data_IF_366372535869
#
_entry.id   IF_366372535869
#
_cell.length_a   1.000
_cell.length_b   1.000
_cell.length_c   1.000
_cell.angle_alpha   90.00
_cell.angle_beta   90.00
_cell.angle_gamma   90.00
#
_symmetry.space_group_name_H-M   'P 1'
#
loop_
_entity.id
_entity.type
_entity.pdbx_description
1 polymer ?
#
# COMPACT_ATOMS: atom_id res chain seq x y z
N UNK A 1 0.35 12.01 5.78
CA UNK A 1 -0.21 10.47 7.35
C UNK A 1 -1.72 10.17 6.98
N UNK A 2 -1.65 9.05 6.49
CA UNK A 2 -2.90 8.09 6.80
C UNK A 2 -3.09 7.71 7.88
N UNK A 3 -4.89 7.72 8.11
CA UNK A 3 -5.21 7.37 9.83
C UNK A 3 -4.68 6.57 10.58
N UNK A 4 -4.03 5.74 9.87
CA UNK A 4 -3.87 4.16 10.63
C UNK A 4 -2.06 4.00 10.16
N UNK A 5 -1.39 5.11 9.35
CA UNK A 5 -0.16 5.28 9.84
C UNK A 5 0.57 4.04 8.60
N UNK A 6 -0.04 3.76 7.91
CA UNK A 6 0.58 2.72 7.10
C UNK A 6 -0.02 3.29 5.63
N UNK A 7 0.96 2.44 4.60
CA UNK A 7 1.08 3.27 3.19
C UNK A 7 -0.72 3.08 2.59
N UNK A 8 -0.95 3.57 1.34
CA UNK A 8 -1.73 3.52 0.28
C UNK A 8 -1.21 2.49 -0.79
N UNK A 9 -1.19 1.64 -1.23
CA UNK A 9 -0.59 1.17 -2.77
C UNK A 9 -1.39 -0.14 -3.61
N UNK A 10 -0.85 0.46 -4.75
CA UNK A 10 -1.81 -0.29 -5.59
C UNK A 10 -3.02 0.49 -6.40
N UNK A 11 -3.58 -0.13 -7.44
CA UNK A 11 -4.79 0.30 -8.08
C UNK A 11 -6.08 0.96 -7.16
N UNK A 12 -6.43 2.36 -7.25
CA UNK A 12 -7.68 2.46 -6.23
C UNK A 12 -9.18 2.68 -7.47
N UNK A 13 -8.42 3.26 -8.97
CA UNK A 13 -9.16 3.18 -9.79
C UNK A 13 -8.88 2.79 -11.08
N UNK A 14 -9.27 2.27 -12.51
CA UNK A 14 -8.60 2.15 -13.62
C UNK A 14 -7.80 2.91 -14.03
N UNK A 15 -6.35 2.82 -14.45
CA UNK A 15 -5.63 3.20 -15.03
C UNK A 15 -4.60 4.28 -14.29
N UNK A 16 -5.81 3.91 -12.58
CA UNK A 16 -4.79 4.97 -12.00
C UNK A 16 -4.01 3.92 -10.46
N UNK A 17 -2.73 3.97 -10.49
CA UNK A 17 -1.92 3.31 -9.77
C UNK A 17 -1.47 4.81 -8.47
N UNK A 18 -1.77 4.01 -7.07
CA UNK A 18 -1.10 5.06 -6.17
C UNK A 18 -0.49 3.77 -5.03
N UNK A 19 1.01 4.81 -4.67
CA UNK A 19 2.03 4.52 -4.22
C UNK A 19 2.02 5.93 -3.07
N UNK A 20 1.45 5.98 -2.03
CA UNK A 20 0.79 7.25 -1.19
C UNK A 20 1.28 7.16 0.41
N UNK A 21 1.33 8.06 0.95
CA UNK A 21 0.65 7.95 2.53
C UNK A 21 2.24 7.18 3.66
N UNK A 22 3.45 6.77 2.97
CA UNK A 22 4.61 6.06 4.06
C UNK A 22 4.98 7.20 5.56
N UNK A 23 4.20 8.04 5.70
CA UNK A 23 4.57 8.38 6.83
C UNK A 23 6.26 8.17 7.29
N UNK A 24 7.20 9.30 6.92
CA UNK A 24 7.85 9.29 7.11
C UNK A 24 9.28 8.35 6.72
N UNK A 25 8.98 7.10 6.49
CA UNK A 25 9.26 5.80 5.99
C UNK A 25 9.84 4.87 4.68
N UNK A 26 9.33 6.09 3.80
CA UNK A 26 8.91 5.82 2.37
C UNK A 26 10.32 5.67 1.69
N UNK A 27 11.84 5.78 2.27
CA UNK A 27 13.03 5.35 1.42
C UNK A 27 13.68 4.13 2.00
N UNK A 28 13.25 3.87 3.47
CA UNK A 28 13.53 2.35 3.33
C UNK A 28 12.98 1.38 2.82
N UNK A 29 11.37 1.86 1.99
CA UNK A 29 10.45 0.64 2.03
C UNK A 29 10.21 1.31 0.21
N UNK A 30 10.86 2.06 -0.33
CA UNK A 30 10.91 2.34 -1.76
C UNK A 30 11.17 1.06 -2.60
N UNK A 31 12.29 0.33 -2.22
CA UNK A 31 12.82 -0.89 -3.31
C UNK A 31 11.50 -1.81 -3.15
N UNK A 32 11.05 -2.61 -2.53
CA UNK A 32 9.70 -3.53 -2.02
C UNK A 32 8.96 -2.82 -3.08
N UNK A 33 8.41 -1.69 -2.51
CA UNK A 33 7.26 -1.00 -3.01
C UNK A 33 7.17 -0.68 -4.46
N UNK A 34 8.44 -0.37 -4.99
CA UNK A 34 8.52 -0.40 -6.29
C UNK A 34 8.03 -1.46 -7.16
N UNK A 35 9.00 -2.50 -6.69
CA UNK A 35 8.69 -4.10 -7.44
C UNK A 35 7.21 -4.51 -7.21
N UNK A 36 6.84 -4.01 -6.34
CA UNK A 36 5.21 -4.46 -6.09
C UNK A 36 4.26 -3.79 -6.89
N UNK A 37 4.44 -2.56 -6.63
CA UNK A 37 3.75 -1.52 -8.35
C UNK A 37 4.22 -2.08 -9.57
N UNK A 38 5.24 -2.60 -10.15
CA UNK A 38 5.61 -2.73 -11.04
C UNK A 38 5.21 -4.48 -11.53
N UNK A 39 4.75 -5.21 -10.31
CA UNK A 39 3.66 -6.16 -10.84
C UNK A 39 2.42 -6.29 -10.69
N UNK A 40 1.80 -5.18 -10.08
CA UNK A 40 0.42 -4.64 -10.15
C UNK A 40 0.15 -4.03 -11.85
N UNK A 41 0.87 -3.86 -12.07
CA UNK A 41 0.93 -2.75 -13.86
C UNK A 41 1.17 -4.33 -14.27
N UNK A 42 2.43 -5.22 -14.83
CA UNK A 42 2.79 -6.07 -15.37
C UNK A 42 1.65 -7.33 -15.77
N UNK A 43 1.10 -7.78 -14.18
CA UNK A 43 0.03 -8.89 -13.69
C UNK A 43 -1.06 -8.98 -13.05
N UNK A 44 -1.06 -7.60 -13.33
CA UNK A 44 -2.81 -6.74 -12.54
C UNK A 44 -3.07 -7.24 -11.00
N UNK A 45 -1.70 -8.15 -10.60
CA UNK A 45 -1.25 -7.95 -9.14
C UNK A 45 -0.37 -8.26 -8.31
N UNK A 46 0.26 -7.55 -7.27
CA UNK A 46 1.61 -8.20 -6.75
C UNK A 46 1.65 -9.28 -6.34
N UNK A 47 2.74 -10.12 -6.61
CA UNK A 47 2.76 -11.42 -6.64
C UNK A 47 3.97 -11.76 -5.66
N UNK A 48 5.09 -10.37 -4.85
CA UNK A 48 6.22 -10.99 -4.07
C UNK A 48 5.56 -11.21 -2.69
N UNK A 49 4.31 -9.81 -2.39
CA UNK A 49 3.90 -9.60 -1.28
C UNK A 49 2.12 -9.66 -1.55
N UNK A 50 1.46 -9.86 -0.49
CA UNK A 50 0.49 -9.56 -0.23
C UNK A 50 -0.28 -7.79 -0.28
N UNK A 51 -0.65 -7.45 -0.65
CA UNK A 51 -0.69 -5.76 -0.91
C UNK A 51 -2.48 -5.27 -0.52
N UNK A 52 -3.00 -6.85 0.03
CA UNK A 52 -4.69 -6.52 0.63
C UNK A 52 -4.54 -5.40 1.57
N UNK A 53 -3.64 -5.61 2.70
CA UNK A 53 -4.43 -4.91 3.79
C UNK A 53 -4.08 -3.47 3.26
N UNK A 54 -3.17 -2.81 2.04
CA UNK A 54 -1.95 -2.05 2.12
C UNK A 54 -3.23 -0.89 1.19
N UNK A 55 -4.10 -1.76 0.43
CA UNK A 55 -5.24 -0.93 -0.51
C UNK A 55 -6.29 -0.15 0.16
N UNK A 56 -6.70 1.13 -0.48
CA UNK A 56 -7.33 2.32 -0.27
C UNK A 56 -8.77 1.34 0.17
N UNK A 57 -9.44 0.52 -0.19
CA UNK A 57 -10.66 -0.10 0.28
C UNK A 57 -10.66 -0.32 1.87
N UNK A 58 -9.49 -0.42 2.49
CA UNK A 58 -9.45 -0.81 3.67
C UNK A 58 -10.42 -0.06 4.59
N UNK A 59 -10.13 1.34 4.00
CA UNK A 59 -10.88 2.26 4.96
C UNK A 59 -12.43 2.72 4.47
N UNK A 60 -12.90 2.23 3.27
CA UNK A 60 -14.36 2.18 3.14
C UNK A 60 -14.91 0.62 3.97
N UNK A 61 -13.85 -0.76 3.93
CA UNK A 61 -14.67 -1.34 4.75
C UNK A 61 -14.77 -1.36 6.22
N UNK A 62 -13.59 -0.50 6.65
CA UNK A 62 -13.85 0.08 8.21
C UNK A 62 -12.71 -0.99 8.85
N UNK A 63 -11.61 -1.70 7.63
CA UNK A 63 -10.96 -2.37 8.64
C UNK A 63 -9.46 -1.61 8.33
N UNK A 64 -9.31 -0.13 9.53
CA UNK A 64 -7.82 0.41 9.00
C UNK A 64 -6.54 -0.85 9.87
N UNK A 65 -5.45 -0.93 9.51
CA UNK A 65 -4.35 -1.30 9.58
C UNK A 65 -3.86 -0.86 10.89
N UNK A 66 -4.53 -0.77 12.02
CA UNK A 66 -3.81 0.15 13.48
C UNK A 66 -2.75 -1.43 13.68
N UNK A 67 -1.41 -0.81 13.99
CA UNK A 67 -0.60 -0.96 14.53
C UNK A 67 -0.67 -1.08 16.15
N UNK A 68 -0.10 -2.57 16.55
CA UNK A 68 -0.80 -2.58 17.98
C UNK A 68 0.44 -2.95 18.64
N UNK A 69 2.10 -2.47 17.56
CA UNK A 69 3.19 -2.79 17.95
C UNK A 69 4.09 -1.41 18.41
N UNK A 70 4.18 -0.64 19.46
CA UNK A 70 4.87 0.31 19.36
C UNK A 70 6.31 -0.17 19.03
N UNK A 71 7.46 0.22 17.97
CA UNK A 71 8.89 0.50 17.96
C UNK A 71 9.35 1.49 18.42
#
# INVERSE_FOLDING_TARGET
MTPDHNPILGFVEEGLLVAAGFSGHGVQQAAMVGRLMAEEVAFGQAQSLDLTPFRLRRFWEGKPLRERGIV
#
